data_IF_249804343031
#
_entry.id   IF_249804343031
#
_cell.length_a   1.000
_cell.length_b   1.000
_cell.length_c   1.000
_cell.angle_alpha   90.00
_cell.angle_beta   90.00
_cell.angle_gamma   90.00
#
_symmetry.space_group_name_H-M   'P 1'
#
loop_
_entity.id
_entity.type
_entity.pdbx_description
1 polymer ?
#
# COMPACT_ATOMS: atom_id res chain seq x y z
N UNK A 1 45.06 10.64 18.11
CA UNK A 1 43.66 10.74 17.42
C UNK A 1 43.79 10.11 16.38
N UNK A 2 42.58 8.96 16.43
CA UNK A 2 42.50 8.23 14.74
C UNK A 2 41.09 8.74 14.40
N UNK A 3 41.09 8.90 13.11
CA UNK A 3 40.25 9.48 12.61
C UNK A 3 39.41 8.79 12.46
N UNK A 4 37.66 8.32 12.67
CA UNK A 4 36.92 7.38 12.44
C UNK A 4 36.36 7.68 11.03
N UNK A 5 36.15 6.39 10.41
CA UNK A 5 35.26 6.21 9.39
C UNK A 5 33.57 7.36 9.65
N UNK A 6 33.26 7.47 10.84
CA UNK A 6 32.25 8.01 11.27
C UNK A 6 32.02 9.18 10.65
N UNK A 7 33.12 10.25 10.70
CA UNK A 7 33.41 11.73 10.20
C UNK A 7 33.31 11.86 8.88
N UNK A 8 33.26 10.60 8.06
CA UNK A 8 33.18 11.06 6.76
C UNK A 8 31.91 11.12 5.83
N UNK A 9 30.98 9.88 6.40
CA UNK A 9 29.79 10.00 5.51
C UNK A 9 28.82 10.88 6.85
N UNK A 10 28.64 11.71 6.20
CA UNK A 10 27.69 12.79 6.87
C UNK A 10 25.93 12.19 7.08
N UNK A 11 25.89 11.59 8.15
CA UNK A 11 24.42 10.58 7.50
C UNK A 11 22.86 11.60 7.49
N UNK A 12 23.15 12.84 7.89
CA UNK A 12 22.14 13.94 7.27
C UNK A 12 22.37 14.32 5.62
N UNK A 13 23.10 14.45 5.17
CA UNK A 13 22.94 14.16 3.88
C UNK A 13 22.27 13.36 3.33
N UNK A 14 23.06 12.23 3.78
CA UNK A 14 22.67 10.62 2.93
C UNK A 14 20.95 10.34 3.33
N UNK A 15 20.82 10.77 4.23
CA UNK A 15 19.15 10.75 4.75
C UNK A 15 18.51 11.44 3.60
N UNK A 16 18.11 12.71 3.89
CA UNK A 16 18.41 13.68 2.79
C UNK A 16 17.80 13.21 1.28
N UNK A 17 18.93 12.89 1.04
CA UNK A 17 19.49 11.96 -0.33
C UNK A 17 18.27 10.80 -0.71
N UNK A 18 18.24 9.55 -0.05
CA UNK A 18 17.83 8.53 0.99
C UNK A 18 15.94 8.71 0.55
N UNK A 19 15.40 9.81 1.12
CA UNK A 19 14.05 10.09 1.57
C UNK A 19 13.62 10.87 0.20
N UNK A 20 14.12 11.84 -0.31
CA UNK A 20 13.87 12.51 -1.37
C UNK A 20 13.58 11.32 -2.93
N UNK A 21 14.99 10.53 -3.34
CA UNK A 21 14.74 9.71 -4.10
C UNK A 21 13.21 8.19 -3.91
N UNK A 22 13.60 7.85 -2.92
CA UNK A 22 12.11 7.20 -2.61
C UNK A 22 11.02 7.90 -2.59
N UNK A 23 10.31 8.81 -2.40
CA UNK A 23 9.68 9.41 -2.67
C UNK A 23 9.42 9.89 -4.03
N UNK A 24 10.29 9.58 -5.16
CA UNK A 24 10.34 9.91 -6.53
C UNK A 24 9.68 8.68 -7.38
N UNK A 25 10.06 7.54 -6.79
CA UNK A 25 9.67 5.92 -7.33
C UNK A 25 8.51 5.65 -6.79
N UNK A 26 7.99 5.52 -5.90
CA UNK A 26 6.57 4.82 -5.00
C UNK A 26 5.75 5.58 -6.37
N UNK A 27 5.62 4.21 -7.17
CA UNK A 27 4.33 4.26 -8.06
C UNK A 27 2.75 4.93 -7.37
N UNK A 28 2.63 4.27 -6.47
CA UNK A 28 1.39 4.37 -5.84
C UNK A 28 1.19 5.88 -5.41
N UNK A 29 2.14 6.53 -4.70
CA UNK A 29 2.10 8.44 -4.66
C UNK A 29 2.00 8.29 -5.99
N UNK A 30 2.80 8.55 -6.49
CA UNK A 30 3.09 9.11 -8.15
C UNK A 30 1.50 9.14 -9.35
N UNK A 31 0.17 7.87 -8.66
CA UNK A 31 -0.89 7.93 -9.13
C UNK A 31 -1.93 8.52 -8.53
N UNK A 32 -1.32 9.16 -7.44
CA UNK A 32 -2.57 9.43 -6.33
C UNK A 32 -3.53 8.85 -5.14
N UNK A 33 -3.14 7.59 -5.54
CA UNK A 33 -3.82 6.68 -4.28
C UNK A 33 -3.18 6.65 -2.81
N UNK A 34 -2.37 7.46 -2.82
CA UNK A 34 -1.72 7.68 -1.40
C UNK A 34 -1.87 9.17 -1.58
N UNK A 35 -2.09 9.79 -0.33
CA UNK A 35 -1.96 11.08 -0.05
C UNK A 35 -1.55 11.27 0.99
N UNK A 36 -0.74 12.12 1.20
CA UNK A 36 0.21 12.93 2.21
C UNK A 36 -0.45 13.62 3.40
N UNK A 37 -0.54 12.83 4.61
CA UNK A 37 -1.70 13.46 5.65
C UNK A 37 -0.69 14.12 6.58
N UNK A 38 -1.21 15.29 7.21
CA UNK A 38 -0.49 16.04 7.98
C UNK A 38 -0.83 15.40 9.60
N UNK A 39 -2.04 15.06 9.96
CA UNK A 39 -2.36 14.78 11.05
C UNK A 39 -1.62 13.29 11.47
N UNK A 40 -1.69 12.32 10.57
CA UNK A 40 -0.95 11.36 10.57
C UNK A 40 0.82 11.27 10.77
N UNK A 41 0.94 12.49 10.06
CA UNK A 41 2.68 12.82 10.56
C UNK A 41 2.57 13.46 11.67
N UNK A 42 1.77 14.69 12.48
CA UNK A 42 1.82 15.06 13.52
C UNK A 42 1.47 13.81 14.55
N UNK A 43 0.46 12.88 14.77
CA UNK A 43 0.63 12.03 15.45
C UNK A 43 1.71 10.54 15.32
N UNK A 44 2.62 10.62 13.96
CA UNK A 44 3.72 9.48 14.00
C UNK A 44 4.62 10.53 14.69
N UNK A 45 5.19 11.72 14.83
CA UNK A 45 6.02 11.84 15.52
C UNK A 45 5.88 12.08 17.47
N UNK A 46 4.65 11.94 18.08
CA UNK A 46 4.08 11.49 18.69
C UNK A 46 4.58 10.40 19.71
N UNK A 47 4.64 9.83 19.95
CA UNK A 47 4.70 8.16 20.48
C UNK A 47 3.59 7.40 19.96
N UNK A 48 3.97 6.20 20.81
CA UNK A 48 3.36 4.98 20.33
C UNK A 48 3.44 4.09 19.31
N UNK A 49 2.88 2.94 19.51
CA UNK A 49 2.36 1.99 18.25
C UNK A 49 1.17 2.15 17.64
N UNK A 50 0.09 2.30 17.74
CA UNK A 50 -0.79 2.63 16.81
C UNK A 50 -1.48 4.02 17.58
N UNK A 51 -2.38 4.54 16.81
CA UNK A 51 -2.53 6.33 16.88
C UNK A 51 -3.84 6.08 16.32
N UNK A 52 -4.76 6.84 17.45
CA UNK A 52 -6.46 7.19 17.13
C UNK A 52 -6.74 8.11 16.03
N UNK A 53 -7.13 8.25 14.85
CA UNK A 53 -8.12 8.76 13.66
C UNK A 53 -9.46 8.94 14.31
N UNK A 54 -9.69 9.88 15.09
CA UNK A 54 -11.34 10.08 15.09
C UNK A 54 -12.06 10.80 14.02
N UNK A 55 -13.50 10.15 13.71
CA UNK A 55 -13.84 11.06 12.49
C UNK A 55 -15.42 11.04 12.85
N UNK A 56 -15.98 11.97 12.01
CA UNK A 56 -17.20 12.02 12.54
C UNK A 56 -17.98 10.77 11.74
N UNK A 57 -18.70 10.54 11.59
CA UNK A 57 -20.26 9.98 11.05
C UNK A 57 -20.62 10.41 10.15
N UNK A 58 -21.70 9.84 9.17
CA UNK A 58 -22.49 10.94 8.31
C UNK A 58 -23.79 10.59 8.88
N UNK A 59 -24.75 11.04 8.60
CA UNK A 59 -26.09 11.27 8.85
C UNK A 59 -26.54 10.18 8.47
N UNK A 60 -27.44 9.81 9.60
CA UNK A 60 -28.51 8.55 9.37
C UNK A 60 -29.22 9.21 7.42
N UNK A 61 -29.22 7.89 6.72
CA UNK A 61 -30.68 7.92 5.90
C UNK A 61 -31.74 7.64 5.66
N UNK A 62 -32.56 8.48 6.78
CA UNK A 62 -33.70 8.10 7.21
C UNK A 62 -34.69 8.90 7.07
N UNK A 63 -35.87 7.79 6.39
CA UNK A 63 -36.83 9.39 5.78
C UNK A 63 -37.22 10.33 6.45
N UNK A 64 -37.30 11.92 5.96
CA UNK A 64 -37.40 13.34 6.75
C UNK A 64 -38.61 12.96 7.30
N UNK A 65 -39.30 13.41 8.59
CA UNK A 65 -40.54 13.19 9.55
C UNK A 65 -41.41 14.32 8.28
N UNK A 66 -42.76 13.61 8.29
CA UNK A 66 -43.77 14.98 7.70
C UNK A 66 -44.18 15.60 8.78
N UNK A 67 -44.86 16.77 8.15
CA UNK A 67 -45.09 17.68 9.06
C UNK A 67 -46.34 17.62 9.61
N UNK A 68 -46.71 17.90 10.75
CA UNK A 68 -47.86 17.66 10.80
C UNK A 68 -48.62 19.21 11.82
N UNK A 69 -50.11 18.83 11.33
CA UNK A 69 -50.64 20.52 11.93
C UNK A 69 -51.41 20.54 13.33
N UNK A 70 -50.79 19.00 14.03
CA UNK A 70 -51.24 18.04 15.75
C UNK A 70 -50.46 19.53 16.76
N UNK A 71 -50.80 20.10 17.23
CA UNK A 71 -49.59 20.78 18.23
C UNK A 71 -49.05 19.89 19.39
N UNK A 72 -49.63 18.59 19.55
CA UNK A 72 -48.82 17.69 20.19
C UNK A 72 -48.08 16.98 19.80
N UNK A 73 -48.05 16.95 18.59
CA UNK A 73 -46.83 16.27 17.64
C UNK A 73 -45.34 16.98 17.43
N UNK A 74 -44.41 16.34 18.40
CA UNK A 74 -43.39 16.85 18.52
C UNK A 74 -42.14 15.75 17.39
N UNK A 75 -41.34 16.27 16.32
CA UNK A 75 -40.57 16.15 16.14
C UNK A 75 -38.91 15.42 17.02
N UNK A 76 -38.62 14.35 16.96
CA UNK A 76 -37.55 13.69 17.42
C UNK A 76 -36.32 13.81 16.80
N UNK A 77 -35.31 14.60 17.12
CA UNK A 77 -34.53 14.97 16.42
C UNK A 77 -33.27 14.18 16.96
N UNK A 78 -32.50 13.58 15.91
CA UNK A 78 -31.62 12.79 15.71
C UNK A 78 -30.23 13.16 15.87
N UNK A 79 -29.49 12.76 16.50
CA UNK A 79 -27.86 12.94 16.66
C UNK A 79 -26.61 12.16 15.62
N UNK A 80 -26.20 13.39 15.75
CA UNK A 80 -24.34 12.61 14.83
C UNK A 80 -23.64 12.17 15.84
N UNK A 81 -23.04 10.64 15.00
CA UNK A 81 -21.88 10.14 16.23
C UNK A 81 -20.89 10.29 15.80
N UNK A 82 -19.75 9.75 16.65
CA UNK A 82 -18.64 9.91 16.31
C UNK A 82 -17.86 8.42 16.12
N UNK A 83 -16.80 8.08 14.64
CA UNK A 83 -16.35 6.95 14.34
C UNK A 83 -14.87 6.86 15.40
N UNK A 84 -14.40 5.78 15.14
CA UNK A 84 -12.60 5.90 15.69
C UNK A 84 -11.77 5.01 14.90
N UNK A 85 -11.29 5.25 14.00
CA UNK A 85 -10.10 4.55 12.94
C UNK A 85 -8.85 4.51 14.15
N UNK A 86 -7.92 3.26 13.71
CA UNK A 86 -6.83 2.92 13.77
C UNK A 86 -5.73 3.01 13.38
N UNK A 87 -4.83 4.09 13.09
CA UNK A 87 -3.63 3.43 12.23
C UNK A 87 -2.59 3.30 13.24
N UNK A 88 -1.44 2.43 12.29
CA UNK A 88 -0.29 1.37 12.73
C UNK A 88 0.40 2.65 12.44
N UNK A 89 1.64 2.78 13.75
CA UNK A 89 3.19 3.31 12.89
C UNK A 89 3.82 2.14 12.45
N UNK A 90 4.48 1.54 11.44
CA UNK A 90 5.05 0.48 10.66
C UNK A 90 7.00 1.43 11.39
N UNK A 91 7.63 0.77 11.59
CA UNK A 91 9.09 0.73 11.54
C UNK A 91 10.14 -0.10 11.09
N UNK A 92 10.76 0.06 10.27
CA UNK A 92 11.72 -0.85 9.31
C UNK A 92 12.63 -0.87 9.44
N UNK A 93 13.60 -1.60 9.72
CA UNK A 93 15.33 -2.01 9.33
C UNK A 93 15.95 -2.60 8.42
N UNK A 94 17.06 -2.13 8.05
CA UNK A 94 17.73 -3.18 7.09
C UNK A 94 19.37 -2.89 7.29
N UNK A 95 19.82 -3.59 7.17
CA UNK A 95 21.44 -3.55 7.14
C UNK A 95 22.18 -4.39 5.83
N UNK A 96 23.18 -3.75 5.74
CA UNK A 96 24.01 -3.98 4.52
C UNK A 96 25.16 -4.10 5.21
N UNK A 97 25.89 -5.51 4.76
CA UNK A 97 27.44 -5.36 5.40
C UNK A 97 28.45 -5.65 4.27
N UNK A 98 29.51 -5.07 4.20
CA UNK A 98 31.28 -5.80 3.41
C UNK A 98 32.00 -5.19 4.00
N UNK A 99 33.48 -6.60 4.05
CA UNK A 99 34.39 -6.58 4.52
C UNK A 99 35.36 -5.59 3.58
N UNK A 100 35.95 -4.72 4.46
CA UNK A 100 36.96 -3.92 3.60
C UNK A 100 37.62 -4.44 2.55
N UNK A 101 38.47 -5.34 3.29
CA UNK A 101 39.14 -6.62 2.35
C UNK A 101 38.37 -6.95 0.68
N UNK A 102 37.37 -6.82 0.71
CA UNK A 102 37.00 -6.95 -0.66
C UNK A 102 37.22 -5.63 -1.39
N UNK A 103 36.87 -4.69 -1.14
CA UNK A 103 37.09 -2.94 -1.63
C UNK A 103 38.81 -3.10 -2.60
N UNK A 104 39.39 -3.45 -1.62
CA UNK A 104 41.20 -3.61 -2.06
C UNK A 104 41.07 -4.62 -3.12
N UNK A 105 40.82 -6.35 -3.14
CA UNK A 105 40.81 -7.05 -3.76
C UNK A 105 40.13 -7.15 -4.85
N UNK A 106 39.62 -6.25 -5.06
CA UNK A 106 38.13 -6.09 -5.82
C UNK A 106 38.51 -5.27 -6.88
N UNK A 107 39.21 -3.91 -6.24
CA UNK A 107 39.02 -3.04 -7.07
C UNK A 107 38.22 -1.96 -7.29
N UNK A 108 36.97 -2.70 -6.36
CA UNK A 108 35.86 -1.99 -6.45
C UNK A 108 35.30 -1.78 -5.01
N UNK A 109 34.03 -0.67 -4.82
CA UNK A 109 33.79 -0.29 -3.35
C UNK A 109 32.50 -0.90 -3.20
N UNK A 110 32.35 -2.11 -2.66
CA UNK A 110 31.13 -2.74 -2.65
C UNK A 110 29.85 -1.69 -1.93
N UNK A 111 30.84 -0.88 -0.76
CA UNK A 111 29.64 -0.03 -0.01
C UNK A 111 28.95 0.97 -0.62
N UNK A 112 29.86 1.52 -1.77
CA UNK A 112 29.45 2.61 -2.57
C UNK A 112 28.20 2.07 -3.58
N UNK A 113 28.09 0.52 -3.92
CA UNK A 113 27.36 0.18 -4.51
C UNK A 113 26.47 -0.26 -4.09
N UNK A 114 26.03 -0.32 -2.51
CA UNK A 114 25.32 -0.77 -1.49
C UNK A 114 24.18 0.35 -1.36
N UNK A 115 24.99 2.16 -1.30
CA UNK A 115 24.35 3.35 -1.15
C UNK A 115 23.51 3.50 -2.16
N UNK A 116 24.36 3.20 -3.59
CA UNK A 116 23.49 3.82 -4.72
C UNK A 116 22.10 2.76 -4.94
N UNK A 117 22.10 1.70 -4.42
CA UNK A 117 20.93 0.79 -4.68
C UNK A 117 19.83 1.13 -3.06
N UNK A 118 20.39 1.59 -2.09
CA UNK A 118 19.13 1.63 -1.05
C UNK A 118 17.60 1.96 -1.30
N UNK A 119 18.19 3.40 -2.04
CA UNK A 119 17.01 4.02 -2.55
C UNK A 119 15.66 3.47 -3.34
N UNK A 120 16.58 2.68 -4.44
CA UNK A 120 15.40 1.52 -5.20
C UNK A 120 14.85 0.45 -4.45
N UNK A 121 16.09 -0.22 -3.37
CA UNK A 121 15.14 -1.19 -2.17
C UNK A 121 14.28 -0.65 -1.69
N UNK A 122 14.06 0.62 -0.82
CA UNK A 122 13.14 0.75 0.02
C UNK A 122 11.64 1.48 -0.87
N UNK A 123 12.27 1.88 -2.35
CA UNK A 123 10.73 2.23 -3.21
C UNK A 123 9.75 0.74 -3.24
N UNK A 124 10.76 -0.54 -3.87
CA UNK A 124 9.87 -1.88 -3.29
C UNK A 124 9.64 -2.14 -2.30
N UNK A 125 9.77 -1.62 -1.21
CA UNK A 125 9.59 -2.40 0.18
C UNK A 125 8.11 -1.63 0.06
N UNK A 126 8.34 0.18 -0.23
CA UNK A 126 7.07 0.57 0.09
C UNK A 126 5.75 -0.17 -0.68
N UNK A 127 6.31 -0.14 -1.62
CA UNK A 127 4.95 -0.86 -2.51
C UNK A 127 4.58 -2.20 -2.43
N UNK A 128 5.40 -3.17 -1.44
CA UNK A 128 5.60 -4.84 -1.02
C UNK A 128 4.42 -4.40 0.23
N UNK A 129 4.65 -3.23 1.20
CA UNK A 129 3.93 -2.77 2.28
C UNK A 129 2.59 -2.45 2.05
N UNK A 130 2.38 -1.79 0.69
CA UNK A 130 1.18 -1.47 0.18
C UNK A 130 0.19 -2.21 -0.19
N UNK A 131 0.71 -3.21 -0.89
CA UNK A 131 0.03 -4.33 -1.83
C UNK A 131 -0.28 -5.43 -0.86
N UNK A 132 0.43 -5.78 0.69
CA UNK A 132 0.11 -6.47 1.68
C UNK A 132 -0.80 -6.16 2.55
N UNK A 133 -1.07 -4.36 2.82
CA UNK A 133 -2.09 -3.79 3.46
C UNK A 133 -3.27 -4.19 2.73
N UNK A 134 -3.52 -3.41 1.41
CA UNK A 134 -4.41 -3.84 0.27
C UNK A 134 -5.07 -5.44 0.64
N UNK A 135 -4.56 -6.10 0.50
CA UNK A 135 -4.73 -7.74 0.25
C UNK A 135 -5.11 -8.01 2.01
N UNK A 136 -4.68 -7.79 2.76
CA UNK A 136 -5.14 -7.75 4.20
C UNK A 136 -6.44 -7.38 4.81
N UNK A 137 -6.73 -5.94 3.89
CA UNK A 137 -7.98 -5.26 3.76
C UNK A 137 -8.67 -6.18 3.16
N UNK A 138 -8.44 -6.69 1.76
CA UNK A 138 -10.10 -7.44 1.22
C UNK A 138 -10.27 -8.98 1.63
N UNK A 139 -9.00 -9.37 2.69
CA UNK A 139 -8.92 -10.42 3.34
C UNK A 139 -10.11 -10.62 4.38
N UNK A 140 -9.89 -9.72 4.94
CA UNK A 140 -10.95 -9.01 5.66
C UNK A 140 -12.27 -8.72 5.40
N UNK A 141 -12.48 -8.25 4.32
CA UNK A 141 -13.63 -8.29 3.70
C UNK A 141 -14.77 -8.95 3.45
N UNK A 142 -13.62 -10.61 2.49
CA UNK A 142 -13.93 -11.68 2.29
C UNK A 142 -14.27 -12.28 4.01
N UNK A 143 -13.71 -12.13 4.88
CA UNK A 143 -14.08 -12.94 5.63
C UNK A 143 -15.38 -12.38 6.85
N UNK A 144 -15.45 -10.96 7.17
CA UNK A 144 -16.02 -10.25 7.78
C UNK A 144 -17.62 -9.50 7.55
N UNK A 145 -16.82 -9.12 5.85
CA UNK A 145 -18.01 -7.77 5.68
C UNK A 145 -18.58 -8.64 4.24
N UNK A 146 -19.17 -9.67 4.58
CA UNK A 146 -19.50 -11.21 2.79
C UNK A 146 -18.94 -10.66 1.62
N UNK A 147 -17.99 -9.70 1.42
CA UNK A 147 -16.95 -9.75 0.47
C UNK A 147 -17.61 -8.95 -0.43
N UNK A 148 -18.44 -7.58 -0.32
CA UNK A 148 -18.89 -6.35 -0.96
C UNK A 148 -17.99 -6.19 -1.48
N UNK A 149 -16.74 -5.49 -1.25
CA UNK A 149 -15.98 -4.94 -2.29
C UNK A 149 -14.99 -6.47 -3.04
N UNK A 150 -15.23 -7.28 -3.24
CA UNK A 150 -14.89 -8.30 -4.35
C UNK A 150 -15.33 -9.06 -5.20
N UNK A 151 -15.03 -9.07 -6.50
CA UNK A 151 -15.86 -9.57 -7.44
C UNK A 151 -14.82 -11.17 -7.70
N UNK A 152 -15.10 -12.19 -7.29
CA UNK A 152 -14.31 -12.93 -7.82
C UNK A 152 -15.24 -13.95 -8.92
N UNK A 153 -14.87 -14.26 -10.23
CA UNK A 153 -14.91 -14.84 -11.02
C UNK A 153 -13.73 -15.97 -11.42
N UNK A 154 -13.18 -16.46 -10.83
CA UNK A 154 -12.10 -17.29 -10.76
C UNK A 154 -12.19 -18.58 -10.30
N UNK A 155 -11.76 -19.81 -10.98
CA UNK A 155 -12.41 -21.36 -10.44
C UNK A 155 -11.18 -21.98 -10.63
N UNK A 156 -10.97 -22.90 -9.91
CA UNK A 156 -9.60 -24.06 -9.46
C UNK A 156 -10.26 -25.18 -9.98
N UNK A 157 -11.32 -25.58 -11.26
CA UNK A 157 -11.70 -26.57 -12.22
C UNK A 157 -10.50 -27.16 -12.77
N UNK A 158 -10.66 -28.48 -13.16
CA UNK A 158 -9.37 -29.37 -14.00
C UNK A 158 -10.27 -29.07 -15.03
N UNK A 159 -10.66 -28.42 -15.89
CA UNK A 159 -11.36 -28.00 -17.30
C UNK A 159 -10.04 -26.61 -18.00
N UNK A 160 -10.60 -26.45 -19.20
CA UNK A 160 -10.03 -25.03 -19.67
C UNK A 160 -10.72 -24.29 -19.18
N UNK A 161 -9.91 -23.48 -19.03
CA UNK A 161 -10.71 -21.75 -18.88
C UNK A 161 -11.50 -21.26 -19.74
N UNK A 162 -12.70 -20.68 -18.85
CA UNK A 162 -13.69 -20.04 -20.12
C UNK A 162 -13.63 -18.86 -19.80
N UNK A 163 -14.15 -18.21 -20.95
CA UNK A 163 -13.88 -16.91 -21.17
C UNK A 163 -14.65 -15.60 -20.26
N UNK A 164 -15.64 -16.24 -19.07
CA UNK A 164 -16.07 -15.67 -17.88
C UNK A 164 -15.23 -15.73 -17.07
N UNK A 165 -14.48 -16.68 -16.83
CA UNK A 165 -13.14 -16.74 -15.81
C UNK A 165 -11.74 -15.60 -15.71
N UNK A 166 -12.05 -14.84 -17.25
CA UNK A 166 -11.25 -14.19 -17.57
C UNK A 166 -10.87 -13.01 -17.17
N UNK A 167 -10.30 -12.29 -17.11
CA UNK A 167 -10.18 -10.89 -17.04
C UNK A 167 -10.72 -10.05 -18.10
N UNK A 168 -12.11 -9.41 -18.27
CA UNK A 168 -12.70 -8.77 -19.31
C UNK A 168 -13.45 -7.54 -18.89
N UNK A 169 -13.77 -6.30 -20.35
CA UNK A 169 -14.04 -5.19 -19.26
C UNK A 169 -15.32 -5.28 -18.60
N UNK A 170 -16.27 -6.81 -19.07
CA UNK A 170 -17.57 -6.89 -18.16
C UNK A 170 -17.16 -7.45 -16.59
N UNK A 171 -16.58 -7.52 -16.48
CA UNK A 171 -15.99 -8.32 -15.59
C UNK A 171 -15.02 -7.11 -14.58
N UNK A 172 -14.59 -5.76 -14.66
CA UNK A 172 -13.83 -4.53 -14.51
C UNK A 172 -15.26 -3.64 -14.17
N UNK A 173 -16.14 -3.33 -15.29
CA UNK A 173 -17.64 -3.06 -15.06
C UNK A 173 -18.48 -3.53 -14.02
N UNK A 174 -18.30 -4.91 -13.91
CA UNK A 174 -19.29 -5.68 -12.43
C UNK A 174 -18.38 -5.34 -10.75
N UNK A 175 -17.09 -5.15 -11.50
CA UNK A 175 -16.31 -4.65 -9.87
C UNK A 175 -16.39 -3.57 -9.51
N UNK A 176 -16.39 -2.76 -10.41
CA UNK A 176 -16.77 -1.42 -10.13
C UNK A 176 -17.95 -1.05 -9.73
N UNK A 177 -19.15 -1.35 -10.19
CA UNK A 177 -20.66 -1.64 -10.16
C UNK A 177 -20.83 -1.97 -8.20
N UNK A 178 -19.65 -2.92 -7.60
CA UNK A 178 -19.66 -3.09 -6.30
C UNK A 178 -19.82 -1.24 -5.25
N UNK A 179 -19.08 -0.29 -6.19
CA UNK A 179 -19.76 0.85 -5.20
C UNK A 179 -20.99 1.34 -5.55
N UNK A 180 -21.34 0.95 -6.42
CA UNK A 180 -22.73 1.55 -7.09
C UNK A 180 -22.80 2.66 -7.87
N UNK A 181 -23.45 3.78 -7.44
CA UNK A 181 -22.92 5.21 -8.06
C UNK A 181 -21.68 5.86 -7.85
N UNK A 182 -21.16 5.47 -6.81
CA UNK A 182 -19.63 6.10 -6.62
C UNK A 182 -18.43 5.47 -7.67
N UNK A 183 -18.81 4.21 -8.42
CA UNK A 183 -18.21 3.85 -9.27
C UNK A 183 -16.75 4.75 -10.17
N UNK A 184 -17.55 5.94 -10.40
CA UNK A 184 -16.45 6.74 -10.70
C UNK A 184 -15.21 7.52 -9.87
N UNK A 185 -15.46 6.94 -8.76
CA UNK A 185 -14.20 7.33 -7.43
C UNK A 185 -13.45 7.06 -7.96
N UNK A 186 -13.58 5.12 -8.55
CA UNK A 186 -12.09 4.20 -8.97
C UNK A 186 -11.53 4.80 -10.35
N UNK A 187 -10.49 4.92 -10.73
CA UNK A 187 -9.31 5.44 -11.23
C UNK A 187 -8.10 4.73 -11.57
N UNK A 188 -7.41 3.74 -11.16
CA UNK A 188 -6.73 2.97 -11.08
C UNK A 188 -6.86 1.15 -10.95
N UNK A 189 -6.38 1.09 -11.66
CA UNK A 189 -6.03 -0.52 -11.95
C UNK A 189 -4.54 -1.17 -11.57
N UNK A 190 -4.29 -1.81 -10.83
CA UNK A 190 -3.03 -2.35 -10.46
C UNK A 190 -3.34 -4.12 -10.67
N UNK A 191 -2.70 -4.27 -11.82
CA UNK A 191 -2.34 -5.83 -12.09
C UNK A 191 -1.17 -6.60 -12.43
N UNK A 192 -1.40 -7.88 -12.56
CA UNK A 192 -0.17 -8.59 -13.04
C UNK A 192 0.55 -8.31 -14.03
N UNK A 193 1.67 -8.83 -14.34
CA UNK A 193 2.11 -8.63 -15.85
C UNK A 193 1.47 -9.73 -16.63
N UNK A 194 0.80 -10.89 -16.18
CA UNK A 194 -0.05 -11.85 -17.15
C UNK A 194 -1.03 -11.70 -17.42
N UNK A 195 -1.90 -10.47 -16.95
CA UNK A 195 -3.24 -10.33 -17.54
C UNK A 195 -3.05 -9.29 -18.16
N UNK A 196 -2.23 -7.97 -17.58
CA UNK A 196 -1.46 -6.93 -18.76
C UNK A 196 -0.67 -7.10 -20.02
N UNK A 197 0.19 -8.37 -20.15
CA UNK A 197 0.07 -8.97 -21.45
C UNK A 197 -1.03 -9.92 -22.32
N UNK A 198 -1.93 -10.65 -21.41
CA UNK A 198 -3.24 -10.86 -22.20
C UNK A 198 -3.57 -9.70 -22.76
N UNK A 199 -4.17 -8.42 -22.17
CA UNK A 199 -4.57 -7.17 -22.76
C UNK A 199 -3.78 -6.61 -24.11
N UNK A 200 -2.87 -6.46 -23.92
CA UNK A 200 -2.02 -6.15 -24.86
C UNK A 200 -2.05 -6.68 -25.99
N UNK A 201 -1.84 -8.18 -25.91
CA UNK A 201 -2.03 -9.18 -27.03
C UNK A 201 -3.47 -8.60 -27.82
N UNK A 202 -4.55 -8.58 -27.08
CA UNK A 202 -6.24 -7.81 -27.86
C UNK A 202 -6.51 -7.04 -28.13
N UNK A 203 -5.20 -6.44 -28.08
CA UNK A 203 -5.25 -4.83 -28.97
C UNK A 203 -6.54 -3.54 -27.68
N UNK A 204 -6.47 -4.14 -26.63
CA UNK A 204 -7.25 -3.65 -25.68
C UNK A 204 -6.80 -2.60 -24.87
N UNK A 205 -5.64 -2.11 -24.47
CA UNK A 205 -5.08 -0.90 -24.05
C UNK A 205 -4.93 0.01 -24.89
N UNK A 206 -5.55 1.03 -24.38
CA UNK A 206 -5.03 2.81 -24.72
C UNK A 206 -3.75 3.28 -24.47
N UNK A 207 -3.26 3.89 -25.05
CA UNK A 207 -1.80 4.61 -24.84
C UNK A 207 -2.19 6.04 -24.68
N UNK A 208 -2.18 6.97 -23.79
CA UNK A 208 -2.69 8.40 -23.70
C UNK A 208 -1.34 8.82 -23.11
N UNK A 209 -0.67 9.96 -24.34
CA UNK A 209 0.60 10.88 -23.83
C UNK A 209 -0.11 11.15 -22.38
N UNK A 210 1.46 11.90 -21.90
CA UNK A 210 0.97 12.47 -20.34
C UNK A 210 0.94 14.09 -20.89
N UNK A 211 0.49 15.32 -19.88
CA UNK A 211 0.28 16.39 -21.08
C UNK A 211 1.60 17.45 -21.26
N UNK A 212 2.78 16.37 -20.82
CA UNK A 212 3.78 17.18 -21.71
C UNK A 212 4.44 16.65 -22.92
N UNK A 213 3.40 15.38 -23.31
CA UNK A 213 3.90 14.60 -24.63
C UNK A 213 4.98 13.37 -24.74
N UNK A 214 5.31 13.13 -23.30
CA UNK A 214 6.87 12.61 -23.08
C UNK A 214 6.46 11.19 -22.40
N UNK A 215 5.40 11.00 -21.65
CA UNK A 215 5.17 9.49 -20.85
C UNK A 215 3.71 9.26 -21.44
N UNK A 216 3.66 7.92 -22.02
CA UNK A 216 2.58 7.41 -22.16
C UNK A 216 1.60 6.58 -20.95
N UNK A 217 1.05 6.54 -20.61
CA UNK A 217 0.00 5.46 -19.51
C UNK A 217 -1.07 5.05 -20.42
N UNK A 218 -1.30 3.79 -20.22
CA UNK A 218 -1.64 2.53 -20.34
C UNK A 218 -3.18 2.68 -19.41
N UNK A 219 -4.22 2.83 -20.62
CA UNK A 219 -5.66 2.80 -20.33
C UNK A 219 -5.99 1.72 -20.51
N UNK A 220 -7.48 1.28 -19.36
CA UNK A 220 -8.44 0.48 -20.19
C UNK A 220 -10.07 0.69 -18.98
N UNK A 221 -10.88 0.68 -20.13
CA UNK A 221 -12.12 1.60 -19.78
C UNK A 221 -12.15 2.47 -18.72
N UNK A 222 -11.32 3.51 -19.41
CA UNK A 222 -11.49 4.61 -18.41
C UNK A 222 -10.10 4.41 -17.54
N UNK A 223 -9.85 3.72 -16.77
CA UNK A 223 -8.62 3.27 -15.52
C UNK A 223 -7.50 3.57 -16.33
N UNK A 224 -6.94 4.06 -15.32
CA UNK A 224 -5.45 3.99 -15.49
C UNK A 224 -4.70 2.69 -15.30
N UNK A 225 -3.77 2.32 -15.92
CA UNK A 225 -3.57 0.92 -15.70
C UNK A 225 -1.78 1.08 -14.84
N UNK A 226 -1.65 0.48 -13.51
CA UNK A 226 -0.08 0.20 -13.65
C UNK A 226 0.00 -1.44 -13.52
N UNK A 227 1.11 -1.56 -14.12
CA UNK A 227 1.51 -3.29 -13.92
C UNK A 227 2.85 -3.33 -12.59
N UNK A 228 2.11 -4.28 -11.88
CA UNK A 228 3.82 -4.91 -10.86
C UNK A 228 3.35 -6.26 -10.64
N UNK A 229 4.51 -6.81 -10.98
CA UNK A 229 4.19 -8.77 -10.76
C UNK A 229 4.28 -8.48 -8.85
N UNK A 230 4.11 -7.44 -8.05
CA UNK A 230 4.38 -7.70 -6.44
C UNK A 230 2.67 -8.18 -6.44
N UNK A 231 1.57 -7.71 -7.22
CA UNK A 231 -0.05 -8.13 -7.06
C UNK A 231 0.35 -9.66 -7.05
N UNK A 232 -0.51 -10.32 -6.31
CA UNK A 232 -0.34 -11.77 -6.02
C UNK A 232 -1.56 -12.58 -7.24
N UNK A 233 0.05 -13.13 -7.93
CA UNK A 233 -0.90 -14.72 -8.36
C UNK A 233 -0.75 -15.81 -7.50
N UNK A 234 -2.19 -16.22 -7.05
CA UNK A 234 -2.30 -17.51 -6.40
C UNK A 234 -1.96 -18.57 -6.98
N UNK A 235 -1.83 -19.52 -6.96
CA UNK A 235 -1.51 -21.02 -7.36
C UNK A 235 -2.73 -21.77 -6.74
N UNK A 236 -3.30 -22.26 -7.39
CA UNK A 236 -4.82 -23.06 -6.76
C UNK A 236 -3.96 -24.29 -7.22
N UNK A 237 -5.02 -25.54 -7.37
CA UNK A 237 -4.55 -27.05 -7.63
C UNK A 237 -4.32 -27.00 -8.87
N UNK A 238 -5.21 -26.56 -10.00
CA UNK A 238 -5.28 -26.69 -11.40
C UNK A 238 -4.49 -25.31 -12.27
N UNK A 239 -5.07 -24.07 -11.53
CA UNK A 239 -5.47 -22.73 -11.93
C UNK A 239 -4.52 -21.97 -11.09
N UNK A 240 -4.19 -20.53 -11.59
CA UNK A 240 -3.64 -19.85 -10.95
C UNK A 240 -4.58 -18.37 -11.01
N UNK A 241 -5.03 -17.72 -9.74
CA UNK A 241 -6.06 -16.86 -9.87
C UNK A 241 -4.75 -15.67 -9.64
N UNK A 242 -5.36 -14.49 -10.53
CA UNK A 242 -4.44 -13.31 -10.58
C UNK A 242 -5.68 -12.40 -9.95
N UNK A 243 -4.98 -11.49 -8.89
CA UNK A 243 -5.32 -10.43 -8.28
C UNK A 243 -5.42 -9.55 -8.94
N UNK A 244 -6.81 -8.26 -9.02
CA UNK A 244 -6.33 -6.86 -10.20
C UNK A 244 -6.64 -5.86 -8.46
N UNK A 245 -6.20 -5.19 -8.33
CA UNK A 245 -6.83 -3.91 -7.24
C UNK A 245 -7.01 -2.72 -7.94
N UNK A 246 -8.71 -2.50 -8.11
CA UNK A 246 -9.39 -1.17 -8.29
C UNK A 246 -9.40 0.22 -7.42
N UNK A 247 -8.21 0.77 -7.40
CA UNK A 247 -8.53 2.17 -6.60
C UNK A 247 -8.69 3.86 -7.00
N UNK A 248 -9.66 4.18 -5.94
CA UNK A 248 -9.80 5.56 -6.42
C UNK A 248 -8.60 6.53 -5.81
N UNK A 249 -8.76 7.55 -5.97
CA UNK A 249 -7.68 8.70 -5.30
C UNK A 249 -7.61 8.71 -4.05
N UNK A 250 -6.50 9.25 -3.15
CA UNK A 250 -6.51 9.44 -1.68
C UNK A 250 -7.01 7.95 -0.90
N UNK A 251 -6.76 7.00 -1.48
CA UNK A 251 -7.71 5.82 -0.74
C UNK A 251 -6.20 5.39 0.43
N UNK A 252 -5.36 5.75 0.38
CA UNK A 252 -4.50 5.64 1.91
C UNK A 252 -3.67 6.81 2.44
N UNK A 253 -3.42 7.06 3.28
CA UNK A 253 -3.15 8.30 4.72
C UNK A 253 -1.65 7.76 4.39
N UNK A 254 -0.70 8.48 4.00
CA UNK A 254 0.52 7.98 4.28
C UNK A 254 1.48 9.33 4.56
N UNK A 255 1.99 8.72 5.72
CA UNK A 255 3.44 9.92 6.60
C UNK A 255 3.83 9.03 6.45
N UNK A 256 5.72 10.21 7.06
CA UNK A 256 7.16 9.40 7.01
C UNK A 256 7.11 10.24 8.59
N UNK A 257 8.09 9.66 9.00
CA UNK A 257 8.82 10.77 10.08
C UNK A 257 10.35 10.00 10.56
N UNK A 258 11.35 10.81 10.39
CA UNK A 258 12.32 10.54 10.87
C UNK A 258 12.81 9.82 11.84
N UNK A 259 12.78 8.44 12.07
CA UNK A 259 14.04 8.38 13.47
C UNK A 259 15.19 8.68 14.17
N UNK A 260 14.76 8.79 15.41
CA UNK A 260 16.12 9.21 15.42
C UNK A 260 17.27 8.86 14.92
N UNK A 261 18.04 7.83 14.40
CA UNK A 261 18.77 7.46 13.77
C UNK A 261 18.54 6.83 12.96
N UNK A 262 18.59 7.36 11.17
CA UNK A 262 17.54 7.18 10.38
C UNK A 262 18.83 6.26 9.21
N UNK A 263 19.80 6.84 9.74
CA UNK A 263 21.32 5.82 8.63
C UNK A 263 22.26 6.05 9.86
N UNK A 264 22.94 5.01 9.71
CA UNK A 264 24.39 4.67 10.57
C UNK A 264 25.19 3.81 9.91
N UNK A 265 25.92 4.13 10.15
CA UNK A 265 27.34 2.94 9.98
C UNK A 265 28.01 2.59 11.20
N UNK A 266 28.26 1.53 10.97
CA UNK A 266 28.70 0.69 12.04
C UNK A 266 29.85 0.01 11.52
N UNK A 267 31.50 0.21 11.97
CA UNK A 267 32.72 -0.82 12.01
C UNK A 267 33.19 -1.36 12.73
N UNK A 268 33.26 -2.84 12.59
CA UNK A 268 33.87 -3.89 13.15
C UNK A 268 35.50 -3.50 12.91
N UNK A 269 36.27 -3.60 13.55
CA UNK A 269 37.47 -3.50 12.94
C UNK A 269 38.49 -4.76 13.24
N UNK A 270 38.16 -5.73 13.87
CA UNK A 270 38.36 -6.78 14.49
C UNK A 270 37.93 -8.09 13.72
N UNK A 271 36.69 -7.97 13.08
CA UNK A 271 36.10 -8.50 12.34
C UNK A 271 37.29 -9.21 10.86
N UNK A 272 37.18 -10.74 10.08
CA UNK A 272 38.29 -10.19 9.63
C UNK A 272 39.46 -10.64 9.72
N UNK A 273 39.81 -11.53 10.75
CA UNK A 273 40.96 -11.38 11.35
C UNK A 273 41.57 -9.32 11.29
N UNK A 274 41.37 -8.96 10.99
CA UNK A 274 41.55 -7.39 11.57
C UNK A 274 41.34 -6.37 9.97
N UNK A 275 40.65 -7.30 9.21
CA UNK A 275 40.58 -6.68 7.94
C UNK A 275 39.70 -5.69 7.78
N UNK A 276 38.53 -5.79 9.06
CA UNK A 276 37.63 -5.16 9.24
C UNK A 276 36.27 -5.00 8.34
N UNK A 277 35.19 -4.92 8.66
CA UNK A 277 33.95 -5.20 8.15
C UNK A 277 33.00 -3.48 8.62
N UNK A 278 32.27 -3.33 7.48
CA UNK A 278 31.42 -1.92 7.58
C UNK A 278 30.18 -3.00 7.45
N UNK A 279 29.04 -1.85 7.97
CA UNK A 279 27.68 -2.08 8.45
C UNK A 279 26.94 -0.95 7.95
N UNK A 280 25.87 -1.05 6.72
CA UNK A 280 25.07 -0.03 6.64
C UNK A 280 23.93 0.05 7.28
N UNK A 281 23.49 0.47 8.13
CA UNK A 281 22.45 0.42 8.50
C UNK A 281 21.27 1.66 8.17
N UNK A 282 19.94 1.16 7.89
CA UNK A 282 19.07 2.44 7.41
C UNK A 282 17.76 2.14 7.90
N UNK A 283 17.08 3.10 8.65
CA UNK A 283 15.61 2.69 9.54
C UNK A 283 14.92 3.51 8.86
N UNK A 284 13.54 3.12 8.84
CA UNK A 284 12.71 4.14 8.66
C UNK A 284 11.11 4.05 9.19
N UNK A 285 10.45 5.18 9.73
CA UNK A 285 9.54 4.91 10.24
C UNK A 285 8.23 5.93 9.53
N UNK A 286 7.20 5.04 9.47
CA UNK A 286 6.02 6.16 8.68
C UNK A 286 4.64 5.04 9.30
N UNK A 287 3.80 5.16 8.89
CA UNK A 287 2.29 5.15 8.38
C UNK A 287 1.65 5.03 7.01
N UNK A 288 1.21 3.80 7.23
CA UNK A 288 0.14 3.69 6.01
C UNK A 288 -0.99 3.13 6.07
N UNK A 289 -1.75 3.92 6.06
CA UNK A 289 -3.09 3.62 6.33
C UNK A 289 -4.75 3.89 5.51
N UNK A 290 -5.23 2.26 5.63
CA UNK A 290 -6.21 2.71 5.10
C UNK A 290 -7.43 3.56 5.20
N UNK A 291 -8.12 4.56 4.45
CA UNK A 291 -9.26 5.29 5.24
C UNK A 291 -10.17 4.23 5.07
N UNK A 292 -10.86 4.18 6.57
CA UNK A 292 -11.91 3.66 6.92
C UNK A 292 -12.16 1.36 7.03
N UNK A 293 -10.66 1.48 7.25
CA UNK A 293 -10.49 0.33 8.01
C UNK A 293 -9.21 0.85 9.24
N UNK A 294 -9.70 -0.02 10.45
CA UNK A 294 -8.86 0.51 11.34
C UNK A 294 -8.01 -1.43 11.36
N UNK A 295 -6.35 -0.66 12.05
CA UNK A 295 -5.83 -1.71 12.70
C UNK A 295 -6.63 -2.29 14.37
N UNK A 296 -6.05 -3.74 13.91
CA UNK A 296 -6.79 -4.12 15.22
C UNK A 296 -5.70 -4.92 16.47
N UNK A 297 -4.85 -5.33 15.79
CA UNK A 297 -3.39 -5.86 16.05
C UNK A 297 -3.77 -7.11 17.14
N UNK A 298 -4.75 -8.23 16.32
CA UNK A 298 -5.28 -9.27 16.67
C UNK A 298 -4.06 -10.18 16.80
N UNK A 299 -3.26 -10.46 15.67
CA UNK A 299 -2.20 -11.49 15.06
C UNK A 299 -1.14 -11.09 14.59
N UNK A 300 -0.53 -10.31 15.77
CA UNK A 300 1.20 -9.99 15.86
C UNK A 300 1.99 -10.51 16.74
N UNK A 301 3.32 -10.76 16.06
CA UNK A 301 3.43 -11.65 16.80
C UNK A 301 5.73 -10.62 17.38
N UNK A 302 5.48 -9.25 16.97
CA UNK A 302 6.52 -9.05 17.33
C UNK A 302 5.57 -7.18 17.61
N UNK A 303 6.99 -6.44 17.67
CA UNK A 303 6.66 -4.93 17.48
C UNK A 303 5.94 -4.24 17.16
N UNK A 304 6.42 -4.63 15.49
CA UNK A 304 5.78 -3.84 14.58
C UNK A 304 5.09 -5.30 13.26
N UNK A 305 4.41 -5.14 12.84
CA UNK A 305 3.66 -6.67 11.77
C UNK A 305 4.86 -6.52 10.80
N UNK A 306 5.33 -7.40 10.34
CA UNK A 306 5.80 -8.27 9.12
C UNK A 306 4.80 -7.82 8.16
N UNK A 307 5.33 -8.06 6.69
CA UNK A 307 4.19 -8.27 5.54
C UNK A 307 3.21 -9.23 5.54
N UNK A 308 3.38 -10.40 6.05
CA UNK A 308 2.78 -11.82 6.76
C UNK A 308 1.55 -11.38 7.26
N UNK A 309 1.96 -10.90 8.51
CA UNK A 309 0.92 -10.07 9.49
C UNK A 309 0.13 -9.49 8.65
N UNK A 310 0.64 -8.12 8.17
CA UNK A 310 -0.29 -7.21 7.45
C UNK A 310 -1.38 -7.85 6.55
N UNK A 311 -0.93 -9.24 5.95
CA UNK A 311 -2.27 -9.87 4.95
C UNK A 311 -2.99 -10.39 5.37
N UNK A 312 -3.19 -10.51 7.27
CA UNK A 312 -4.01 -11.36 7.69
C UNK A 312 -5.91 -10.70 7.48
N UNK A 313 -6.31 -11.00 7.80
CA UNK A 313 -7.32 -10.53 7.96
C UNK A 313 -8.39 -10.27 9.49
N UNK A 314 -7.26 -11.04 10.52
CA UNK A 314 -7.71 -10.99 11.83
C UNK A 314 -6.87 -9.35 12.18
N UNK A 315 -6.35 -8.87 11.47
CA UNK A 315 -5.47 -7.70 11.39
C UNK A 315 -6.25 -6.21 11.39
N UNK A 316 -7.22 -6.49 10.56
CA UNK A 316 -7.98 -5.24 10.09
C UNK A 316 -9.31 -5.76 10.40
N UNK A 317 -10.46 -4.39 10.41
CA UNK A 317 -12.02 -4.55 10.19
C UNK A 317 -11.89 -2.98 10.36
N UNK A 318 -13.20 -3.32 9.43
CA UNK A 318 -14.25 -2.11 8.40
C UNK A 318 -14.64 -1.42 9.43
N UNK A 319 -14.42 0.06 10.01
CA UNK A 319 -15.30 1.02 10.35
C UNK A 319 -16.51 1.95 9.33
N UNK A 320 -15.92 2.07 8.49
CA UNK A 320 -16.93 3.03 7.77
C UNK A 320 -17.99 1.97 7.27
N UNK A 321 -19.34 2.17 7.48
CA UNK A 321 -20.74 1.41 7.51
C UNK A 321 -20.87 1.16 5.76
N UNK A 322 -21.06 2.77 5.40
CA UNK A 322 -20.88 2.55 3.76
C UNK A 322 -20.19 2.06 3.37
N UNK A 323 -21.19 0.87 2.03
CA UNK A 323 -19.58 0.80 0.78
C UNK A 323 -18.94 1.38 -0.01
N UNK A 324 -19.67 2.85 0.20
CA UNK A 324 -19.28 3.90 -1.35
C UNK A 324 -18.21 4.71 -0.53
N UNK A 325 -17.80 4.76 0.48
CA UNK A 325 -17.21 5.75 1.30
C UNK A 325 -15.70 4.43 1.50
N UNK A 326 -15.31 3.96 0.96
CA UNK A 326 -14.37 2.36 0.82
C UNK A 326 -13.95 2.73 -0.72
N UNK A 327 -13.37 3.57 -1.27
CA UNK A 327 -13.06 3.42 -2.91
C UNK A 327 -11.82 2.88 -3.36
N UNK A 328 -12.32 1.31 -2.62
CA UNK A 328 -11.29 0.10 -2.92
C UNK A 328 -12.01 -1.01 -3.90
N UNK A 329 -11.62 -1.96 -5.06
CA UNK A 329 -12.36 -3.08 -5.10
C UNK A 329 -11.65 -3.67 -5.91
N UNK A 330 -11.56 -4.90 -5.59
CA UNK A 330 -10.70 -6.60 -6.02
C UNK A 330 -11.35 -7.32 -6.98
N UNK A 331 -10.89 -7.65 -8.21
CA UNK A 331 -11.28 -8.61 -8.83
C UNK A 331 -10.45 -9.59 -9.20
N UNK A 332 -10.41 -10.87 -8.88
CA UNK A 332 -10.04 -12.59 -8.95
C UNK A 332 -10.28 -12.76 -10.35
N UNK A 333 -9.76 -13.35 -11.08
CA UNK A 333 -9.38 -14.08 -12.46
C UNK A 333 -8.74 -14.96 -12.28
N UNK A 334 -8.54 -16.30 -13.93
CA UNK A 334 -7.88 -16.91 -13.97
C UNK A 334 -6.69 -16.23 -15.13
N UNK A 335 -6.70 -14.98 -15.46
CA UNK A 335 -5.32 -14.72 -16.45
C UNK A 335 -5.89 -13.12 -17.39
#
# INVERSE_FOLDING_TARGET
>A
MVVRLTDTVVPEVFNSYMVKNTMQINAFHQQGVMRSDSDLASKLAGGGRTFNVPFWKDLDDEESDPGSDDPDSYAVPSGITTGRDVALRQFRTKGWSSARLVAELAGSDPMKRIESRVSAYWSRQFDRIAIATARGVFADNIANDAGDMVNDISTDGGGAITSAELFSAEAVMDTAQTMGDAKRELKLIVMHSEVHTRLAKLDLIDFRPDSGGTIWHSYYEGFRIHVSDMVPAIAGTNRTRYWTFMFGSDVFGWAESAPAKPVEVDSDPAAGDGAGVETLWTRRQFALHPYGIKWTDTSVGGEFPTNAELMLAANWDRVYPERKQIPMALLITNG
#
